data_IF_940949000855
#
_entry.id   IF_940949000855
#
_cell.length_a   1.000
_cell.length_b   1.000
_cell.length_c   1.000
_cell.angle_alpha   90.00
_cell.angle_beta   90.00
_cell.angle_gamma   90.00
#
_symmetry.space_group_name_H-M   'P 1'
#
loop_
_entity.id
_entity.type
_entity.pdbx_description
1 polymer ?
#
# COMPACT_ATOMS: atom_id res chain seq x y z
N UNK A 1 -22.32 18.23 2.67
CA UNK A 1 -21.16 19.40 2.37
C UNK A 1 -20.77 19.81 3.89
N UNK A 2 -20.37 18.89 5.14
CA UNK A 2 -19.88 19.01 6.12
C UNK A 2 -19.66 18.18 6.87
N UNK A 3 -18.95 17.07 6.22
CA UNK A 3 -18.87 15.22 6.49
C UNK A 3 -16.91 15.69 7.08
N UNK A 4 -16.30 16.75 6.73
CA UNK A 4 -14.89 16.77 6.57
C UNK A 4 -14.22 17.37 7.39
N UNK A 5 -14.66 17.99 7.83
CA UNK A 5 -13.87 19.39 8.97
C UNK A 5 -13.88 18.79 10.16
N UNK A 6 -15.31 18.46 11.03
CA UNK A 6 -14.92 17.76 12.13
C UNK A 6 -13.76 16.78 12.22
N UNK A 7 -13.74 16.19 11.17
CA UNK A 7 -12.93 14.69 11.30
C UNK A 7 -11.20 15.16 11.27
N UNK A 8 -11.02 16.39 11.24
CA UNK A 8 -9.33 17.20 10.92
C UNK A 8 -8.72 17.06 12.64
N UNK A 9 -9.31 17.40 13.48
CA UNK A 9 -9.05 17.50 14.98
C UNK A 9 -8.63 16.48 15.45
N UNK A 10 -9.85 14.93 14.96
CA UNK A 10 -9.66 13.63 15.43
C UNK A 10 -9.06 13.04 14.81
N UNK A 11 -8.15 13.47 13.73
CA UNK A 11 -7.39 13.10 12.59
C UNK A 11 -5.73 12.92 13.36
N UNK A 12 -5.46 14.23 13.81
CA UNK A 12 -4.82 15.00 14.38
C UNK A 12 -4.03 13.93 15.72
N UNK A 13 -5.09 13.87 16.42
CA UNK A 13 -4.80 13.04 17.76
C UNK A 13 -4.49 11.72 17.48
N UNK A 14 -5.18 11.29 16.28
CA UNK A 14 -4.90 9.58 15.78
C UNK A 14 -3.69 9.53 15.35
N UNK A 15 -3.64 10.25 14.36
CA UNK A 15 -1.84 10.29 14.14
C UNK A 15 -0.81 10.62 15.32
N UNK A 16 -1.05 10.96 15.80
CA UNK A 16 -0.27 11.20 17.29
C UNK A 16 -0.01 10.20 18.24
N UNK A 17 -1.55 9.61 17.82
CA UNK A 17 -1.07 7.79 19.23
C UNK A 17 -0.72 6.94 18.05
N UNK A 18 -1.18 6.97 16.61
CA UNK A 18 -0.44 6.05 15.96
C UNK A 18 0.77 6.15 16.47
N UNK A 19 1.55 7.36 15.82
CA UNK A 19 3.06 7.68 15.97
C UNK A 19 3.54 7.44 17.55
N UNK A 20 2.92 7.33 18.20
CA UNK A 20 3.55 7.45 19.53
C UNK A 20 3.15 5.67 19.64
N UNK A 21 1.94 5.00 19.51
CA UNK A 21 2.23 3.43 19.91
C UNK A 21 3.26 2.66 18.28
N UNK A 22 3.48 3.07 17.32
CA UNK A 22 4.52 2.91 16.11
C UNK A 22 5.71 3.01 17.62
N UNK A 23 5.56 4.25 17.82
CA UNK A 23 7.31 4.39 18.46
C UNK A 23 7.51 3.59 19.99
N UNK A 24 5.88 3.26 20.96
CA UNK A 24 6.02 2.24 22.07
C UNK A 24 6.11 0.87 21.38
N UNK A 25 5.69 0.26 20.42
CA UNK A 25 5.86 -0.78 19.46
C UNK A 25 7.38 -0.94 19.20
N UNK A 26 8.30 -0.09 19.59
CA UNK A 26 9.33 -0.29 19.38
C UNK A 26 10.46 -1.47 20.20
N UNK A 27 10.96 -2.04 19.11
CA UNK A 27 11.47 -3.62 19.09
C UNK A 27 11.09 -4.00 20.99
N UNK A 28 9.92 -5.02 20.49
CA UNK A 28 9.66 -5.69 21.58
C UNK A 28 10.64 -7.13 21.65
N UNK A 29 11.72 -7.04 22.69
CA UNK A 29 13.02 -7.46 22.56
C UNK A 29 14.27 -7.62 21.96
N UNK A 30 14.60 -6.19 22.38
CA UNK A 30 16.19 -6.11 21.90
C UNK A 30 17.05 -6.02 23.39
N UNK A 31 16.34 -6.71 24.42
CA UNK A 31 16.87 -6.79 26.00
C UNK A 31 17.99 -7.87 26.02
N UNK A 32 18.39 -8.94 25.33
CA UNK A 32 18.56 -9.86 25.13
C UNK A 32 19.95 -10.11 24.08
N UNK A 33 20.11 -8.90 23.55
CA UNK A 33 21.50 -9.50 22.22
C UNK A 33 22.67 -8.30 22.80
N UNK A 34 22.68 -8.19 23.93
CA UNK A 34 24.04 -7.53 24.47
C UNK A 34 24.91 -8.27 24.78
N UNK A 35 24.49 -9.08 25.25
CA UNK A 35 26.03 -10.65 25.37
C UNK A 35 26.24 -11.14 24.13
N UNK A 36 26.60 -11.04 23.56
CA UNK A 36 27.39 -12.44 22.57
C UNK A 36 28.60 -11.61 22.21
N UNK A 37 29.41 -12.71 23.48
CA UNK A 37 31.17 -12.56 23.21
C UNK A 37 31.64 -12.84 22.36
N UNK A 38 32.68 -11.48 21.97
CA UNK A 38 33.13 -12.32 20.57
C UNK A 38 34.27 -13.24 21.02
N UNK A 39 33.46 -14.73 20.81
CA UNK A 39 34.12 -15.79 20.48
C UNK A 39 33.64 -16.77 19.42
N UNK A 40 34.25 -17.74 18.82
CA UNK A 40 34.37 -18.58 17.98
C UNK A 40 32.55 -17.51 16.63
N UNK A 41 33.53 -18.13 15.37
CA UNK A 41 32.75 -17.98 14.63
C UNK A 41 32.27 -19.46 13.99
N UNK A 42 30.89 -19.76 14.70
CA UNK A 42 30.37 -21.46 14.28
C UNK A 42 29.05 -20.62 13.47
N UNK A 43 29.45 -20.57 12.10
CA UNK A 43 28.19 -20.34 11.05
C UNK A 43 27.85 -21.88 11.14
N UNK A 44 26.42 -22.07 11.64
CA UNK A 44 25.52 -23.18 12.16
C UNK A 44 25.05 -23.36 10.43
N UNK A 45 25.60 -24.40 10.10
CA UNK A 45 25.58 -24.71 8.55
C UNK A 45 24.78 -26.27 9.11
N UNK A 46 23.93 -26.38 9.61
CA UNK A 46 22.86 -27.56 9.26
C UNK A 46 21.75 -26.74 8.80
N UNK A 47 21.34 -27.89 8.16
CA UNK A 47 19.59 -27.65 7.37
C UNK A 47 18.35 -27.85 8.67
N UNK A 48 18.01 -26.99 8.84
CA UNK A 48 16.67 -26.68 10.31
C UNK A 48 17.45 -25.59 11.39
N UNK A 49 18.39 -24.49 11.52
CA UNK A 49 18.36 -23.95 12.16
C UNK A 49 17.50 -22.98 11.62
N UNK A 50 16.51 -22.30 12.58
CA UNK A 50 15.62 -21.06 12.65
C UNK A 50 16.00 -20.14 12.81
N UNK A 51 17.08 -19.97 13.70
CA UNK A 51 18.18 -19.46 13.99
C UNK A 51 18.80 -17.98 13.52
N UNK A 52 19.48 -18.53 11.94
CA UNK A 52 19.83 -17.69 10.83
C UNK A 52 19.03 -16.73 10.08
N UNK A 53 17.74 -17.25 9.52
CA UNK A 53 16.62 -16.41 9.21
C UNK A 53 16.05 -15.49 9.63
N UNK A 54 15.77 -15.51 11.05
CA UNK A 54 15.42 -14.49 11.86
C UNK A 54 16.21 -13.43 12.33
N UNK A 55 17.78 -12.94 12.03
CA UNK A 55 18.74 -12.39 12.47
C UNK A 55 18.50 -10.96 11.88
N UNK A 56 18.38 -10.51 10.50
CA UNK A 56 18.11 -9.52 9.53
C UNK A 56 16.34 -9.10 9.56
N UNK A 57 15.30 -10.08 9.93
CA UNK A 57 13.85 -10.25 9.85
C UNK A 57 13.74 -8.57 10.77
N UNK A 58 13.96 -8.73 11.91
CA UNK A 58 13.80 -7.84 12.83
C UNK A 58 13.89 -6.19 12.73
N UNK A 59 15.02 -6.19 12.23
CA UNK A 59 16.52 -4.67 11.46
C UNK A 59 15.16 -4.72 10.31
N UNK A 60 14.80 -5.64 9.20
CA UNK A 60 14.10 -4.85 8.46
C UNK A 60 13.21 -4.39 8.81
N UNK A 61 12.09 -4.81 9.07
CA UNK A 61 10.84 -4.74 10.06
C UNK A 61 11.45 -3.10 10.84
N UNK A 62 11.63 -2.91 11.07
CA UNK A 62 11.91 -1.57 12.26
C UNK A 62 12.98 -0.87 11.00
N UNK A 63 13.59 -1.06 9.96
CA UNK A 63 13.74 -0.40 8.84
C UNK A 63 12.58 0.37 7.90
N UNK A 64 11.65 -0.50 7.62
CA UNK A 64 10.53 -0.43 7.07
C UNK A 64 10.11 0.51 7.87
N UNK A 65 9.47 0.00 9.23
CA UNK A 65 8.55 1.26 10.09
C UNK A 65 9.54 2.88 10.27
N UNK A 66 10.77 2.73 10.03
CA UNK A 66 11.60 3.83 10.59
C UNK A 66 11.08 4.70 8.70
N UNK A 67 11.16 3.87 7.86
CA UNK A 67 10.84 4.63 6.89
C UNK A 67 9.44 5.23 6.24
N UNK A 68 8.80 4.78 6.52
CA UNK A 68 7.07 4.64 6.47
C UNK A 68 7.17 6.25 6.96
N UNK A 69 7.42 6.27 8.04
CA UNK A 69 7.65 7.52 9.13
C UNK A 69 7.91 9.00 8.83
N UNK A 70 8.89 8.48 7.84
CA UNK A 70 9.83 9.62 7.53
C UNK A 70 9.44 10.70 7.14
N UNK A 71 9.69 12.18 8.14
CA UNK A 71 8.85 13.38 7.30
C UNK A 71 9.33 13.74 5.95
N UNK A 72 8.59 14.48 5.33
CA UNK A 72 8.88 14.28 4.16
C UNK A 72 8.79 13.59 2.87
N UNK A 73 8.12 12.42 3.25
CA UNK A 73 8.09 10.77 2.49
C UNK A 73 7.17 10.23 2.35
N UNK A 74 6.24 10.91 2.71
CA UNK A 74 4.86 10.61 2.59
C UNK A 74 3.78 11.77 1.90
N UNK A 75 3.01 11.46 1.09
CA UNK A 75 2.02 12.79 0.58
C UNK A 75 1.27 13.36 1.71
N UNK A 76 1.90 14.28 0.56
CA UNK A 76 0.67 15.19 2.20
C UNK A 76 -0.99 14.95 1.86
N UNK A 77 -1.42 14.81 3.26
CA UNK A 77 -2.93 14.07 3.22
C UNK A 77 -3.85 15.67 2.23
N UNK A 78 -3.62 16.52 2.40
CA UNK A 78 -4.52 17.97 2.17
C UNK A 78 -3.85 18.40 0.94
N UNK A 79 -2.95 17.82 0.37
CA UNK A 79 -2.25 18.44 -0.96
C UNK A 79 -3.25 19.00 -1.99
N UNK A 80 -4.73 18.12 -2.31
CA UNK A 80 -5.94 18.39 -3.02
C UNK A 80 -6.16 20.23 -2.71
N UNK A 81 -5.95 20.40 -1.45
CA UNK A 81 -6.61 21.52 -1.10
C UNK A 81 -5.63 22.48 -1.14
N UNK A 82 -4.39 22.69 -0.31
CA UNK A 82 -3.57 22.92 -0.40
C UNK A 82 -2.25 23.23 -1.56
N UNK A 83 -2.35 22.70 -2.24
CA UNK A 83 -1.26 22.56 -3.71
C UNK A 83 -1.82 22.75 -4.89
N UNK A 84 -3.08 21.93 -5.07
CA UNK A 84 -3.30 21.55 -5.82
C UNK A 84 -5.20 22.48 -6.09
N UNK A 85 -5.66 23.13 -4.96
CA UNK A 85 -6.26 24.33 -4.63
C UNK A 85 -7.60 24.23 -5.32
N UNK A 86 -7.97 22.33 -5.15
CA UNK A 86 -9.55 21.95 -5.36
C UNK A 86 -9.52 21.45 -7.07
N UNK A 87 -8.41 21.95 -7.74
CA UNK A 87 -8.18 21.36 -9.06
C UNK A 87 -8.34 19.83 -9.24
N UNK A 88 -7.80 18.83 -8.55
CA UNK A 88 -7.62 17.56 -8.23
C UNK A 88 -8.20 17.49 -7.19
N UNK A 89 -9.71 16.83 -6.97
CA UNK A 89 -10.63 16.44 -6.17
C UNK A 89 -10.29 14.78 -5.94
N UNK A 90 -11.14 14.37 -5.14
CA UNK A 90 -10.56 12.59 -4.82
C UNK A 90 -11.04 11.91 -5.87
N UNK A 91 -12.06 12.34 -6.53
CA UNK A 91 -13.00 11.09 -7.68
C UNK A 91 -11.85 11.37 -9.28
N UNK A 92 -11.15 12.24 -9.43
CA UNK A 92 -10.20 13.06 -10.35
C UNK A 92 -9.20 11.82 -10.06
N UNK A 93 -8.72 11.48 -8.48
CA UNK A 93 -7.61 10.86 -8.39
C UNK A 93 -8.24 9.36 -8.12
N UNK A 94 -9.13 9.05 -7.49
CA UNK A 94 -9.96 7.74 -7.46
C UNK A 94 -9.66 7.30 -9.34
N UNK A 95 -10.05 8.12 -10.06
CA UNK A 95 -10.27 7.85 -11.62
C UNK A 95 -8.79 7.60 -12.40
N UNK A 96 -7.92 8.70 -11.62
CA UNK A 96 -6.39 8.25 -12.23
C UNK A 96 -5.74 6.67 -11.81
N UNK A 97 -6.03 6.81 -10.46
CA UNK A 97 -5.80 5.32 -10.02
C UNK A 97 -5.84 4.13 -10.59
N UNK A 98 -7.50 3.98 -10.91
CA UNK A 98 -8.45 2.93 -11.50
C UNK A 98 -7.58 3.08 -12.98
N UNK A 99 -7.24 4.04 -13.78
CA UNK A 99 -6.50 4.03 -15.17
C UNK A 99 -5.18 3.55 -14.76
N UNK A 100 -4.64 3.94 -14.12
CA UNK A 100 -3.34 3.20 -13.75
C UNK A 100 -3.37 2.00 -13.70
N UNK A 101 -4.27 1.68 -13.07
CA UNK A 101 -4.43 0.15 -12.37
C UNK A 101 -4.68 -1.01 -14.07
N UNK A 102 -5.39 -0.49 -15.03
CA UNK A 102 -5.85 -0.78 -16.50
C UNK A 102 -4.18 -0.96 -17.05
N UNK A 103 -3.89 -0.03 -17.26
CA UNK A 103 -2.30 -0.11 -17.56
C UNK A 103 -1.52 -1.20 -16.95
N UNK A 104 -1.02 -1.30 -15.93
CA UNK A 104 -0.22 -2.15 -15.00
C UNK A 104 -1.72 -3.77 -15.52
N UNK A 105 -2.43 -3.69 -15.65
CA UNK A 105 -3.26 -5.12 -15.74
C UNK A 105 -3.20 -5.21 -17.21
N UNK A 106 -3.07 -4.51 -18.43
CA UNK A 106 -2.76 -4.56 -19.84
C UNK A 106 -1.46 -4.98 -20.04
N UNK A 107 -0.09 -4.84 -19.41
CA UNK A 107 1.08 -4.84 -19.65
C UNK A 107 0.94 -6.52 -18.67
N UNK A 108 1.36 -7.71 -19.74
CA UNK A 108 1.61 -9.23 -18.41
C UNK A 108 3.43 -9.04 -18.24
N UNK A 109 3.36 -9.29 -16.87
CA UNK A 109 4.73 -9.38 -16.42
C UNK A 109 5.07 -8.43 -15.49
N UNK A 110 4.22 -7.26 -14.93
CA UNK A 110 4.31 -5.90 -14.28
C UNK A 110 4.94 -6.75 -12.29
N UNK A 111 5.81 -6.69 -12.37
CA UNK A 111 6.01 -6.92 -10.51
C UNK A 111 4.32 -6.04 -9.94
N UNK A 112 4.12 -7.30 -8.52
CA UNK A 112 2.66 -6.93 -8.56
C UNK A 112 2.80 -5.52 -7.20
N UNK A 113 4.10 -4.73 -6.51
CA UNK A 113 3.84 -3.89 -6.25
C UNK A 113 3.85 -2.45 -6.84
N UNK A 114 3.71 -2.71 -8.21
CA UNK A 114 3.96 -1.62 -9.48
C UNK A 114 3.16 -0.62 -8.94
N UNK A 115 1.72 -0.98 -8.91
CA UNK A 115 0.35 -0.34 -8.88
C UNK A 115 0.79 0.82 -7.51
N UNK A 116 0.76 -0.04 -6.47
CA UNK A 116 0.76 1.00 -5.05
C UNK A 116 2.38 2.08 -5.06
N UNK A 117 3.11 1.55 -5.86
CA UNK A 117 4.19 2.57 -6.12
C UNK A 117 3.86 3.40 -6.70
N UNK A 118 3.43 3.28 -7.97
CA UNK A 118 3.16 4.23 -8.46
C UNK A 118 1.96 5.26 -8.42
N UNK A 119 1.53 4.91 -7.67
CA UNK A 119 0.75 5.75 -6.69
C UNK A 119 0.70 6.50 -5.80
N UNK A 120 1.76 5.90 -5.18
CA UNK A 120 2.60 6.53 -3.80
C UNK A 120 3.69 7.98 -4.68
N UNK A 121 3.92 7.34 -6.01
CA UNK A 121 4.59 8.36 -6.82
C UNK A 121 3.79 9.79 -7.32
N UNK A 122 2.66 9.28 -7.61
CA UNK A 122 1.70 10.60 -8.31
C UNK A 122 1.17 11.25 -6.70
N UNK A 123 0.64 11.06 -5.88
CA UNK A 123 0.04 11.46 -4.53
C UNK A 123 1.69 12.38 -4.27
N UNK A 124 2.89 12.39 -4.27
CA UNK A 124 4.03 12.44 -3.74
C UNK A 124 4.37 13.92 -4.32
N UNK A 125 4.11 13.71 -5.64
CA UNK A 125 4.28 14.86 -7.19
C UNK A 125 3.43 15.44 -7.32
N UNK A 126 1.81 15.02 -7.00
CA UNK A 126 0.62 16.14 -6.48
C UNK A 126 0.99 17.04 -5.25
N UNK A 127 1.61 16.68 -4.48
CA UNK A 127 2.14 17.12 -2.84
C UNK A 127 3.12 18.29 -3.05
N UNK A 128 3.90 18.48 -4.49
CA UNK A 128 4.52 19.49 -4.30
C UNK A 128 4.90 20.21 -5.40
N UNK A 129 4.25 19.47 -6.67
CA UNK A 129 3.78 20.25 -8.06
C UNK A 129 2.54 20.44 -8.02
N UNK A 130 2.17 22.30 -8.41
CA UNK A 130 0.99 22.60 -8.45
C UNK A 130 0.75 21.85 -10.20
N UNK A 131 -0.49 21.70 -10.22
CA UNK A 131 -0.78 21.25 -11.76
C UNK A 131 -1.77 23.22 -12.34
N UNK A 132 -1.08 23.81 -13.33
CA UNK A 132 -1.32 24.83 -13.39
C UNK A 132 -3.15 25.01 -13.92
N UNK A 133 -3.44 23.62 -14.80
CA UNK A 133 -4.23 23.72 -15.37
C UNK A 133 -4.35 21.64 -15.48
N UNK A 134 -5.78 21.22 -14.87
CA UNK A 134 -6.07 19.68 -14.86
C UNK A 134 -6.94 19.50 -16.66
N UNK A 135 -5.74 18.63 -16.79
CA UNK A 135 -6.72 18.00 -18.59
C UNK A 135 -6.44 16.55 -18.60
N UNK A 136 -7.51 15.57 -19.02
CA UNK A 136 -7.07 14.61 -18.84
C UNK A 136 -5.92 13.87 -19.50
N UNK A 137 -5.06 14.91 -20.55
CA UNK A 137 -3.99 14.10 -20.95
C UNK A 137 -3.30 14.39 -20.13
N UNK A 138 -2.89 15.72 -19.36
CA UNK A 138 -1.93 15.92 -18.55
C UNK A 138 -1.67 14.74 -16.89
N UNK A 139 -3.22 14.60 -16.80
CA UNK A 139 -3.58 13.35 -15.69
C UNK A 139 -2.61 12.10 -16.42
N UNK A 140 -3.21 11.59 -17.46
CA UNK A 140 -3.04 10.60 -17.80
C UNK A 140 -1.12 10.22 -18.59
N UNK A 141 -0.63 11.80 -18.80
CA UNK A 141 1.06 11.51 -18.69
C UNK A 141 1.68 10.91 -17.51
N UNK A 142 1.29 11.83 -16.52
CA UNK A 142 1.80 12.03 -15.08
C UNK A 142 1.60 10.53 -14.75
N UNK A 143 0.31 9.75 -14.89
CA UNK A 143 0.27 8.52 -13.84
C UNK A 143 0.67 7.24 -14.98
N UNK A 144 0.64 7.68 -16.07
CA UNK A 144 1.56 6.67 -17.49
C UNK A 144 2.98 6.39 -17.19
N UNK A 145 3.49 7.46 -16.89
CA UNK A 145 5.07 8.04 -16.14
C UNK A 145 5.26 7.26 -15.00
N UNK A 146 4.61 7.50 -13.64
CA UNK A 146 4.45 7.22 -12.40
C UNK A 146 4.43 5.41 -12.85
N UNK A 147 3.54 4.53 -13.41
CA UNK A 147 3.79 3.29 -14.00
C UNK A 147 4.58 3.12 -14.44
N UNK A 148 5.52 3.77 -15.78
CA UNK A 148 6.62 3.32 -16.03
C UNK A 148 7.97 3.08 -15.33
N UNK A 149 7.93 4.32 -14.56
CA UNK A 149 8.80 4.22 -13.75
C UNK A 149 8.73 3.67 -12.30
N UNK A 150 7.49 3.39 -11.54
CA UNK A 150 7.33 2.12 -10.64
C UNK A 150 8.25 0.85 -11.14
N UNK A 151 7.63 0.77 -12.47
CA UNK A 151 7.83 -0.59 -12.86
C UNK A 151 9.21 -1.10 -13.52
N UNK A 152 9.98 0.03 -13.84
CA UNK A 152 11.81 0.22 -13.57
C UNK A 152 12.35 -0.19 -12.22
N UNK A 153 11.60 -0.15 -11.28
CA UNK A 153 11.87 0.32 -9.87
C UNK A 153 11.82 -1.21 -9.18
N UNK A 154 10.51 -1.51 -9.46
CA UNK A 154 10.03 -2.61 -8.98
C UNK A 154 10.75 -3.94 -9.66
N UNK A 155 10.61 -4.12 -11.09
CA UNK A 155 10.83 -5.43 -11.52
C UNK A 155 12.10 -5.75 -12.19
N UNK A 156 12.75 -6.86 -11.39
CA UNK A 156 13.76 -7.55 -11.69
C UNK A 156 14.03 -8.34 -12.81
N UNK A 157 13.61 -8.29 -13.59
CA UNK A 157 13.57 -9.00 -14.95
C UNK A 157 13.19 -8.14 -16.38
N UNK A 158 14.09 -8.23 -17.54
CA UNK A 158 13.84 -7.31 -18.50
C UNK A 158 12.27 -7.08 -18.88
N UNK A 159 11.51 -8.15 -18.69
CA UNK A 159 10.26 -8.75 -19.40
C UNK A 159 9.33 -7.72 -18.35
N UNK A 160 9.54 -7.35 -17.27
CA UNK A 160 8.81 -6.62 -16.29
C UNK A 160 8.66 -5.44 -16.30
N UNK A 161 9.67 -4.74 -17.47
CA UNK A 161 9.92 -3.37 -17.70
C UNK A 161 8.70 -2.82 -18.71
N UNK A 162 8.26 -2.12 -18.64
CA UNK A 162 7.43 -0.94 -18.97
C UNK A 162 8.21 -0.37 -20.27
N UNK A 163 7.95 -0.22 -21.53
CA UNK A 163 8.85 0.52 -22.54
C UNK A 163 8.76 2.32 -22.39
N UNK A 164 8.77 2.67 -22.51
CA UNK A 164 8.65 4.23 -22.62
C UNK A 164 7.82 4.71 -23.83
N UNK A 165 7.98 3.75 -24.73
CA UNK A 165 6.85 3.83 -25.62
C UNK A 165 5.13 3.42 -26.00
N UNK A 166 5.42 2.23 -24.88
CA UNK A 166 4.01 1.42 -24.45
C UNK A 166 3.53 2.71 -23.28
N UNK A 167 4.30 3.09 -22.11
CA UNK A 167 3.95 4.22 -21.67
C UNK A 167 2.81 5.59 -22.32
N UNK A 168 3.84 5.65 -23.35
CA UNK A 168 2.76 7.07 -24.13
C UNK A 168 2.04 6.55 -24.94
N UNK A 169 1.71 4.97 -25.41
CA UNK A 169 0.66 4.40 -26.41
C UNK A 169 -0.44 4.87 -25.47
N UNK A 170 -0.06 4.31 -23.82
CA UNK A 170 -1.13 3.89 -23.05
C UNK A 170 -1.75 5.34 -22.44
N UNK A 171 -0.95 6.21 -22.52
CA UNK A 171 -1.62 7.58 -22.29
C UNK A 171 -2.04 8.52 -23.01
N UNK A 172 -1.59 8.32 -24.27
CA UNK A 172 -2.15 8.66 -25.41
C UNK A 172 -3.61 8.49 -25.89
N UNK A 173 -4.06 7.20 -25.40
CA UNK A 173 -5.88 6.75 -25.18
C UNK A 173 -5.92 7.46 -26.89
N UNK A 174 -5.19 6.94 -28.44
CA UNK A 174 -5.50 7.56 -29.29
C UNK A 174 -5.07 8.49 -29.66
N UNK A 175 -4.34 9.57 -28.88
CA UNK A 175 -4.03 11.11 -29.26
C UNK A 175 -2.54 10.57 -29.23
N UNK A 176 -1.50 11.21 -30.30
CA UNK A 176 0.14 10.93 -30.11
C UNK A 176 0.55 11.60 -29.16
N UNK A 177 0.79 10.89 -28.13
CA UNK A 177 1.67 11.47 -27.10
C UNK A 177 3.60 10.55 -27.54
N UNK A 178 4.10 11.95 -27.45
CA UNK A 178 5.48 11.34 -27.92
C UNK A 178 6.39 10.18 -26.73
N UNK A 179 7.23 9.50 -27.25
CA UNK A 179 8.07 8.59 -26.34
C UNK A 179 8.94 10.11 -25.35
N UNK A 180 9.17 10.83 -26.19
CA UNK A 180 10.15 12.22 -25.41
C UNK A 180 9.34 12.96 -24.07
N UNK A 181 8.06 13.29 -24.58
CA UNK A 181 7.37 13.63 -23.23
C UNK A 181 7.11 12.55 -21.88
N UNK A 182 7.17 11.21 -22.37
CA UNK A 182 7.10 10.28 -20.89
C UNK A 182 8.52 10.60 -20.40
N UNK A 183 9.93 10.93 -21.55
CA UNK A 183 11.19 10.87 -20.59
C UNK A 183 11.16 12.22 -19.86
N UNK A 184 10.66 13.51 -20.55
CA UNK A 184 10.75 14.64 -19.98
C UNK A 184 9.95 15.04 -18.66
N UNK A 185 8.77 14.12 -18.62
CA UNK A 185 7.96 14.00 -17.34
C UNK A 185 8.57 12.93 -16.45
N UNK A 186 9.67 11.92 -16.56
CA UNK A 186 10.08 11.07 -16.08
C UNK A 186 11.34 11.60 -14.81
N UNK A 187 11.60 13.01 -15.43
CA UNK A 187 12.90 13.95 -15.21
C UNK A 187 12.10 14.71 -14.04
N UNK A 188 10.77 15.14 -14.91
CA UNK A 188 9.98 16.00 -13.28
C UNK A 188 9.37 15.42 -12.49
N UNK A 189 9.23 14.26 -12.76
CA UNK A 189 8.68 13.33 -11.89
C UNK A 189 9.87 12.91 -10.73
N UNK A 190 10.90 12.72 -10.98
CA UNK A 190 11.83 12.00 -9.88
C UNK A 190 12.64 13.32 -9.41
N UNK A 191 13.01 14.72 -10.23
CA UNK A 191 13.11 15.88 -9.55
C UNK A 191 12.36 15.95 -8.27
N UNK A 192 10.51 15.75 -8.47
CA UNK A 192 9.68 16.51 -7.72
C UNK A 192 10.12 15.04 -5.61
N UNK A 193 10.25 13.90 -6.90
CA UNK A 193 9.85 13.11 -5.90
C UNK A 193 11.70 13.15 -5.04
N UNK A 194 12.72 13.83 -5.26
CA UNK A 194 14.27 13.86 -4.71
C UNK A 194 14.74 12.80 -4.73
N UNK A 195 14.47 11.88 -5.89
CA UNK A 195 15.41 10.54 -6.54
C UNK A 195 15.10 9.23 -5.13
N UNK A 196 13.85 9.69 -4.31
CA UNK A 196 13.77 8.63 -3.01
C UNK A 196 12.59 7.57 -3.76
N UNK A 197 13.12 6.64 -4.58
CA UNK A 197 12.25 5.92 -5.10
C UNK A 197 11.58 4.59 -4.04
N UNK A 198 12.68 4.13 -3.04
CA UNK A 198 12.90 3.40 -2.58
C UNK A 198 12.01 3.02 -1.63
N UNK A 199 10.63 3.69 -1.19
CA UNK A 199 9.40 3.87 -0.04
C UNK A 199 8.87 2.86 0.31
N UNK A 200 8.64 2.05 1.12
CA UNK A 200 7.61 0.92 1.34
C UNK A 200 6.31 1.27 0.96
N UNK A 201 5.79 0.29 0.80
CA UNK A 201 4.07 0.14 0.63
C UNK A 201 3.50 -0.27 1.31
N UNK A 202 2.66 -0.50 1.32
CA UNK A 202 1.14 -1.68 1.73
C UNK A 202 1.58 -3.17 1.58
N UNK A 203 1.64 -3.31 -0.05
CA UNK A 203 2.17 -3.91 -0.76
C UNK A 203 3.30 -4.51 0.16
N UNK A 204 4.13 -3.69 -0.05
CA UNK A 204 5.44 -4.39 0.65
C UNK A 204 5.34 -4.92 2.22
N UNK A 205 4.78 -4.44 3.22
CA UNK A 205 4.46 -4.59 4.53
C UNK A 205 3.64 -5.76 4.05
N UNK A 206 2.52 -5.94 3.39
CA UNK A 206 2.03 -7.29 3.05
C UNK A 206 2.59 -8.86 2.83
N UNK A 207 3.68 -8.65 2.16
CA UNK A 207 4.52 -9.32 1.45
C UNK A 207 5.78 -9.45 2.91
N UNK A 208 5.75 -8.60 3.71
CA UNK A 208 6.79 -9.39 4.77
C UNK A 208 5.84 -9.79 6.03
N UNK A 209 4.71 -9.38 5.82
CA UNK A 209 3.82 -9.90 7.24
C UNK A 209 3.12 -11.21 7.17
N UNK A 210 3.10 -11.94 5.54
CA UNK A 210 2.78 -12.65 5.33
C UNK A 210 3.36 -14.10 5.11
N UNK A 211 5.22 -13.27 4.82
CA UNK A 211 5.97 -14.47 4.96
C UNK A 211 6.48 -15.03 6.63
N UNK A 212 6.62 -13.81 7.13
CA UNK A 212 6.69 -13.97 8.27
C UNK A 212 5.91 -15.08 9.04
N UNK A 213 4.51 -15.31 8.85
CA UNK A 213 3.87 -15.83 8.81
C UNK A 213 4.03 -17.21 8.66
N UNK A 214 4.76 -17.47 7.21
CA UNK A 214 4.88 -18.68 6.67
C UNK A 214 4.13 -19.28 5.59
N UNK A 215 3.62 -18.12 5.27
CA UNK A 215 2.83 -18.17 3.86
C UNK A 215 4.13 -17.14 2.56
N UNK A 216 4.41 -18.12 1.42
CA UNK A 216 5.34 -18.02 0.14
C UNK A 216 4.28 -17.53 -1.09
N UNK A 217 4.82 -16.38 -1.61
CA UNK A 217 3.84 -16.20 -3.33
C UNK A 217 2.95 -17.31 -3.60
N UNK A 218 1.81 -16.70 -3.88
CA UNK A 218 1.44 -17.34 -4.89
C UNK A 218 -0.25 -17.68 -4.35
N UNK A 219 -0.19 -18.07 -2.94
CA UNK A 219 -1.57 -18.68 -2.47
C UNK A 219 -2.48 -17.54 -2.40
N UNK A 220 -4.05 -18.28 -1.77
CA UNK A 220 -5.17 -17.32 -2.75
C UNK A 220 -5.23 -16.05 -1.38
N UNK A 221 -4.37 -16.42 0.17
CA UNK A 221 -4.20 -15.14 1.26
C UNK A 221 -3.65 -14.36 0.80
N UNK A 222 -2.69 -14.26 -0.18
CA UNK A 222 -1.67 -13.07 -0.92
C UNK A 222 -2.84 -12.63 -1.92
N UNK A 223 -3.56 -13.19 -2.74
CA UNK A 223 -3.67 -12.62 -3.50
C UNK A 223 -4.82 -11.49 -2.98
N UNK A 224 -6.05 -12.42 -2.05
CA UNK A 224 -7.08 -11.13 -1.36
C UNK A 224 -6.22 -10.26 -0.56
N UNK A 225 -5.19 -10.20 0.34
CA UNK A 225 -4.75 -9.22 1.20
C UNK A 225 -4.35 -8.61 0.23
N UNK A 226 -3.59 -8.50 -0.66
CA UNK A 226 -3.05 -7.77 -1.54
C UNK A 226 -4.51 -6.65 -2.13
N UNK A 227 -5.44 -7.47 -2.87
CA UNK A 227 -6.38 -6.98 -3.15
C UNK A 227 -6.99 -5.70 -2.13
N UNK A 228 -7.33 -6.25 -1.33
CA UNK A 228 -7.63 -5.24 -0.18
C UNK A 228 -6.75 -4.39 0.33
N UNK A 229 -5.98 -4.37 0.17
CA UNK A 229 -4.67 -3.53 -0.14
C UNK A 229 -4.87 -2.18 -1.30
N UNK A 230 -5.07 -2.95 -2.80
CA UNK A 230 -4.99 -2.28 -3.66
C UNK A 230 -6.42 -1.31 -4.08
N UNK A 231 -7.76 -2.04 -3.57
CA UNK A 231 -8.45 -1.08 -2.64
C UNK A 231 -8.26 -0.20 -1.95
N UNK A 232 -7.65 -0.08 -1.43
CA UNK A 232 -7.57 1.55 -0.19
C UNK A 232 -6.80 2.33 -1.39
N UNK A 233 -5.85 2.10 -2.42
CA UNK A 233 -6.03 3.44 -3.26
C UNK A 233 -6.66 4.31 -3.82
N UNK A 234 -8.06 3.64 -3.92
CA UNK A 234 -9.26 4.17 -4.57
C UNK A 234 -9.28 5.65 -3.63
N UNK A 235 -9.41 5.29 -2.49
CA UNK A 235 -9.64 6.20 -1.38
C UNK A 235 -8.67 7.08 -0.79
N UNK A 236 -8.64 8.73 -0.61
CA UNK A 236 -8.04 9.44 -0.26
C UNK A 236 -7.44 9.35 1.45
N UNK A 237 -8.43 8.68 1.81
CA UNK A 237 -8.19 8.90 3.31
C UNK A 237 -6.93 8.16 3.86
N UNK A 238 -6.55 7.07 3.05
CA UNK A 238 -6.05 6.19 3.27
C UNK A 238 -4.19 6.85 3.03
N UNK A 239 -4.63 8.28 2.53
CA UNK A 239 -3.08 8.70 1.98
C UNK A 239 -2.96 8.89 3.76
N UNK A 240 -3.66 9.39 4.79
CA UNK A 240 -2.87 9.83 6.15
C UNK A 240 -2.59 8.42 6.58
N UNK A 241 -2.82 7.23 6.51
CA UNK A 241 -3.00 6.34 7.29
C UNK A 241 -1.54 5.47 7.12
N UNK A 242 -0.51 5.08 7.85
CA UNK A 242 0.79 4.39 7.48
C UNK A 242 0.33 3.31 6.64
N UNK A 243 1.55 2.83 5.59
CA UNK A 243 1.22 1.98 5.28
C UNK A 243 1.28 0.30 5.72
N UNK A 244 1.82 0.33 7.03
CA UNK A 244 2.18 -0.64 7.64
C UNK A 244 0.47 -1.50 8.34
N UNK A 245 -0.17 -0.24 8.86
CA UNK A 245 -1.57 -0.34 9.08
C UNK A 245 -2.38 -0.68 8.16
N UNK A 246 -2.22 0.15 6.54
CA UNK A 246 -3.26 -0.57 5.60
C UNK A 246 -3.01 -2.17 5.43
N UNK A 247 -1.55 -2.26 5.56
CA UNK A 247 -1.24 -3.55 5.39
C UNK A 247 -1.92 -5.12 6.26
N UNK A 248 -1.51 -4.45 7.45
CA UNK A 248 -2.19 -5.29 8.83
C UNK A 248 -3.82 -5.48 8.65
N UNK A 249 -4.81 -4.19 8.64
CA UNK A 249 -5.73 -4.16 7.77
C UNK A 249 -6.36 -4.60 7.11
N UNK A 250 -5.88 -4.73 5.80
CA UNK A 250 -6.13 -5.81 5.01
C UNK A 250 -6.29 -7.20 5.32
N UNK A 251 -5.12 -7.70 5.86
CA UNK A 251 -4.75 -8.71 6.53
C UNK A 251 -6.22 -9.04 7.83
N UNK A 252 -6.15 -8.10 8.50
CA UNK A 252 -7.51 -8.36 9.17
C UNK A 252 -8.63 -8.66 8.91
N UNK A 253 -8.67 -8.27 8.01
CA UNK A 253 -10.37 -7.74 7.05
C UNK A 253 -10.25 -9.54 7.02
N UNK A 254 -9.47 -9.96 6.04
CA UNK A 254 -8.94 -11.26 5.48
C UNK A 254 -9.50 -12.34 6.20
N UNK A 255 -8.67 -12.47 7.56
CA UNK A 255 -9.01 -13.10 9.01
C UNK A 255 -10.27 -12.93 8.76
N UNK A 256 -11.06 -11.77 9.04
CA UNK A 256 -12.18 -11.81 9.72
C UNK A 256 -13.71 -11.63 8.27
N UNK A 257 -13.10 -12.84 6.94
CA UNK A 257 -14.02 -12.73 6.09
C UNK A 257 -14.53 -14.47 6.52
N UNK A 258 -15.71 -14.69 6.22
CA UNK A 258 -16.44 -15.61 6.42
C UNK A 258 -16.24 -16.16 4.98
N UNK A 259 -15.63 -17.43 4.87
CA UNK A 259 -15.32 -18.23 3.49
C UNK A 259 -16.09 -19.57 3.24
N UNK A 260 -17.29 -19.27 3.81
CA UNK A 260 -18.77 -20.25 3.67
C UNK A 260 -18.46 -21.02 2.31
N UNK A 261 -18.48 -20.23 1.29
CA UNK A 261 -18.55 -21.13 0.09
C UNK A 261 -18.23 -20.65 -1.48
N UNK A 262 -16.12 -20.21 -1.06
CA UNK A 262 -15.67 -19.92 -1.77
C UNK A 262 -14.95 -20.99 -2.15
N UNK A 263 -14.06 -21.71 -1.49
CA UNK A 263 -13.08 -22.34 -2.14
C UNK A 263 -11.68 -22.10 -1.60
N UNK A 264 -11.37 -20.91 -0.20
CA UNK A 264 -9.97 -20.44 -0.23
C UNK A 264 -9.71 -20.99 1.06
N UNK A 265 -8.55 -21.07 1.98
CA UNK A 265 -7.89 -21.52 2.60
C UNK A 265 -8.40 -20.97 3.82
N UNK A 266 -9.03 -21.39 5.05
CA UNK A 266 -9.77 -21.04 6.05
C UNK A 266 -9.13 -19.57 6.63
N UNK A 267 -9.43 -18.44 7.12
CA UNK A 267 -8.86 -17.18 7.59
C UNK A 267 -8.31 -17.47 8.65
N UNK A 268 -7.29 -16.60 8.40
CA UNK A 268 -5.64 -16.89 9.12
C UNK A 268 -6.08 -16.33 10.61
N UNK A 269 -5.76 -16.95 12.24
CA UNK A 269 -6.36 -16.80 13.13
C UNK A 269 -5.52 -15.34 13.43
N UNK A 270 -6.03 -14.83 14.38
CA UNK A 270 -5.51 -13.50 14.51
C UNK A 270 -4.96 -13.29 15.68
N UNK A 271 -5.52 -13.85 16.32
CA UNK A 271 -4.96 -14.33 18.14
C UNK A 271 -4.28 -15.57 18.24
N UNK A 272 -3.45 -16.16 19.46
CA UNK A 272 -2.78 -17.64 19.65
C UNK A 272 -1.73 -17.36 18.69
N UNK A 273 -0.83 -16.59 18.74
CA UNK A 273 0.62 -16.20 17.98
C UNK A 273 0.11 -16.06 16.46
N UNK A 274 -0.70 -15.43 16.13
CA UNK A 274 -1.35 -15.60 14.67
C UNK A 274 -0.50 -14.26 14.17
N UNK A 275 -2.11 -13.41 13.57
CA UNK A 275 -1.44 -11.76 12.70
C UNK A 275 -1.01 -10.83 13.57
N UNK A 276 -1.56 -10.65 14.78
CA UNK A 276 -1.02 -9.58 15.94
C UNK A 276 0.22 -10.02 16.38
N UNK A 277 0.88 -11.35 16.37
CA UNK A 277 2.56 -11.15 17.17
C UNK A 277 3.32 -11.20 15.91
N UNK A 278 2.74 -10.86 14.68
CA UNK A 278 3.40 -10.79 13.03
C UNK A 278 3.58 -9.53 12.76
N UNK A 279 2.18 -8.71 12.88
CA UNK A 279 2.12 -7.21 12.64
C UNK A 279 2.29 -6.24 13.79
N UNK A 280 2.56 -6.89 14.92
CA UNK A 280 2.37 -6.01 16.15
C UNK A 280 1.45 -4.95 16.18
N UNK A 281 0.32 -5.25 15.58
CA UNK A 281 -0.95 -4.75 16.28
C UNK A 281 -2.21 -5.35 16.30
N UNK A 282 -2.78 -4.61 17.38
CA UNK A 282 -3.97 -5.24 17.88
C UNK A 282 -5.02 -4.97 16.80
N UNK A 283 -6.05 -5.89 17.08
CA UNK A 283 -7.25 -5.61 16.17
C UNK A 283 -8.32 -4.17 16.31
N UNK A 284 -8.16 -3.89 17.80
CA UNK A 284 -8.72 -2.60 17.71
C UNK A 284 -8.17 -0.92 17.26
N UNK A 285 -7.13 -1.39 17.08
CA UNK A 285 -6.22 -0.34 16.72
C UNK A 285 -6.49 -0.34 14.94
N UNK A 286 -6.57 -1.56 14.16
CA UNK A 286 -7.01 -1.62 12.95
C UNK A 286 -8.17 -0.87 12.60
N UNK A 287 -8.78 -1.05 13.50
CA UNK A 287 -10.65 -1.02 13.64
C UNK A 287 -11.41 -0.16 12.34
N UNK A 288 -10.60 1.30 12.76
CA UNK A 288 -10.76 2.39 11.77
C UNK A 288 -10.76 1.94 10.48
N UNK A 289 -9.16 1.84 9.90
CA UNK A 289 -8.47 1.23 8.67
C UNK A 289 -9.34 0.72 8.40
N UNK A 290 -10.33 -0.74 8.54
CA UNK A 290 -10.86 -1.54 8.58
C UNK A 290 -12.44 -1.24 7.87
N UNK A 291 -12.73 -0.28 8.67
CA UNK A 291 -14.20 -0.08 8.17
C UNK A 291 -14.10 1.33 6.84
N UNK A 292 -12.68 1.99 6.96
CA UNK A 292 -12.57 2.80 5.37
C UNK A 292 -12.39 1.80 4.51
N UNK A 293 -11.82 0.73 4.50
CA UNK A 293 -12.03 -0.62 3.55
C UNK A 293 -13.41 -0.69 3.43
N UNK A 294 -13.98 -1.16 4.57
CA UNK A 294 -15.49 -1.49 4.21
C UNK A 294 -16.15 -0.33 3.37
N UNK A 295 -16.14 0.62 3.80
CA UNK A 295 -17.07 1.60 3.10
C UNK A 295 -16.80 1.44 1.68
N UNK A 296 -15.53 1.49 1.25
CA UNK A 296 -15.05 1.20 -0.10
C UNK A 296 -15.59 0.50 -1.29
N UNK A 297 -15.88 -1.02 -0.50
CA UNK A 297 -17.07 -1.97 -0.90
C UNK A 297 -17.82 -1.94 -0.88
N UNK A 298 -18.71 -1.38 0.45
CA UNK A 298 -20.39 -0.87 0.76
C UNK A 298 -20.74 0.37 -0.55
N UNK A 299 -19.63 0.70 -1.05
CA UNK A 299 -20.07 2.26 -1.80
C UNK A 299 -19.53 1.64 -3.39
N UNK A 300 -19.44 0.64 -3.43
CA UNK A 300 -18.69 -0.24 -4.72
C UNK A 300 -19.17 0.72 -6.24
N UNK A 301 -20.57 0.91 -5.72
CA UNK A 301 -21.52 1.64 -7.31
C UNK A 301 -20.69 2.75 -7.78
N UNK A 302 -20.44 3.48 -6.50
CA UNK A 302 -19.84 5.07 -6.73
C UNK A 302 -18.48 5.42 -6.74
N UNK A 303 -17.77 3.84 -6.89
CA UNK A 303 -16.33 4.33 -6.53
C UNK A 303 -16.00 4.21 -7.93
N UNK A 304 -15.32 5.58 -8.63
CA UNK A 304 -14.52 4.75 -9.92
C UNK A 304 -13.31 4.38 -10.00
N UNK A 305 -13.19 2.93 -11.40
CA UNK A 305 -12.64 2.21 -10.88
C UNK A 305 -12.39 0.50 -9.90
N UNK A 306 -13.96 0.48 -8.93
CA UNK A 306 -13.78 -0.46 -8.01
C UNK A 306 -14.40 -1.77 -8.68
N UNK A 307 -15.46 -1.93 -9.86
CA UNK A 307 -15.75 -3.42 -10.65
C UNK A 307 -14.16 -3.56 -11.55
N UNK A 308 -13.31 -2.49 -12.02
CA UNK A 308 -12.17 -2.71 -12.61
C UNK A 308 -11.19 -3.36 -11.93
N UNK A 309 -10.92 -2.69 -10.74
CA UNK A 309 -9.93 -3.28 -9.95
C UNK A 309 -10.36 -4.66 -8.88
N UNK A 310 -11.77 -4.82 -8.65
CA UNK A 310 -12.67 -5.99 -8.47
C UNK A 310 -12.14 -7.20 -9.44
N UNK A 311 -12.07 -7.05 -10.76
CA UNK A 311 -12.64 -7.77 -11.46
C UNK A 311 -11.53 -8.64 -11.97
N UNK A 312 -10.09 -8.21 -11.71
CA UNK A 312 -8.95 -8.58 -11.47
C UNK A 312 -8.75 -10.13 -10.65
N UNK A 313 -9.53 -10.21 -9.75
CA UNK A 313 -9.73 -11.26 -9.14
C UNK A 313 -10.88 -12.39 -9.28
N UNK A 314 -10.41 -13.64 -9.42
CA UNK A 314 -11.07 -14.64 -10.22
C UNK A 314 -11.56 -15.36 -8.23
N UNK A 315 -11.58 -14.68 -7.83
CA UNK A 315 -11.82 -15.50 -6.17
C UNK A 315 -13.19 -14.12 -5.75
N UNK A 316 -14.15 -14.67 -6.47
CA UNK A 316 -15.44 -14.44 -5.18
C UNK A 316 -15.46 -14.43 -3.95
N UNK A 317 -15.00 -13.25 -2.91
CA UNK A 317 -14.95 -12.77 -1.83
C UNK A 317 -16.28 -11.92 -1.24
N UNK A 318 -17.10 -12.46 -0.09
CA UNK A 318 -17.67 -11.67 0.21
C UNK A 318 -17.45 -11.21 1.88
N UNK A 319 -17.48 -9.44 1.93
CA UNK A 319 -17.05 -8.98 3.41
C UNK A 319 -18.18 -9.64 4.27
N UNK A 320 -17.96 -9.30 5.47
CA UNK A 320 -18.94 -9.57 6.00
C UNK A 320 -20.04 -8.67 6.47
N UNK A 321 -21.20 -9.29 6.16
CA UNK A 321 -22.30 -8.30 6.19
C UNK A 321 -22.28 -7.37 8.02
N UNK A 322 -21.96 -7.43 8.35
CA UNK A 322 -21.86 -6.64 9.60
C UNK A 322 -20.46 -5.83 9.55
N UNK A 323 -20.27 -4.78 9.85
CA UNK A 323 -19.15 -4.02 10.09
C UNK A 323 -18.84 -4.37 11.20
N UNK A 324 -17.38 -4.87 11.03
CA UNK A 324 -16.60 -5.10 12.50
C UNK A 324 -17.08 -4.30 13.47
N UNK A 325 -18.40 -4.38 14.17
CA UNK A 325 -18.17 -4.05 15.87
C UNK A 325 -17.14 -5.05 16.57
N UNK A 326 -15.93 -4.52 16.56
CA UNK A 326 -15.63 -4.70 17.87
C UNK A 326 -15.49 -4.53 18.97
N UNK A 327 -16.42 -5.65 19.55
CA UNK A 327 -16.84 -5.53 20.86
C UNK A 327 -15.47 -4.93 21.61
N UNK A 328 -16.06 -3.48 21.92
CA UNK A 328 -15.56 -2.47 22.85
C UNK A 328 -15.85 -3.41 24.72
N UNK A 329 -15.43 -4.53 24.37
CA UNK A 329 -15.48 -5.48 25.94
C UNK A 329 -14.17 -5.78 25.89
N UNK A 330 -13.94 -5.16 26.53
CA UNK A 330 -12.69 -5.49 28.06
C UNK A 330 -11.86 -3.28 27.82
N UNK A 331 -12.43 -2.72 28.96
CA UNK A 331 -12.14 -1.76 29.72
C UNK A 331 -11.74 -2.39 31.15
#
# INVERSE_FOLDING_TARGET
>A
MDYLDDAHADVEAMLREIAAAVAANGPCGVAAAVDADETDGSYCAGEGCACAAWTYDADLYASLRAMEMAAGERPSPDYMTAVQRGRVDPWTRASLVAWMEGITRGHAGLAAGTLHRAVAYVDRYLSVRPLEAVSHRLLALLGATAVFVAAKYEGDLPEERLSAGDAAAAAGGGLAIARSEVLDRELDLLDALGYRLGRPTAHTFADHFLARYGYSGGDAVHAVAHHLADLTLLDRRSLRIPPSVVAASALARYAATTLADAGLPPPLPWEDDGLEAVTGYSVVYLARCMEEMYDVHEMASLWPGYDEMKSRFAIDYLLLPCRLVVPLVLM
#
